data_IF_429780519960
#
_entry.id   IF_429780519960
#
_cell.length_a   1.000
_cell.length_b   1.000
_cell.length_c   1.000
_cell.angle_alpha   90.00
_cell.angle_beta   90.00
_cell.angle_gamma   90.00
#
_symmetry.space_group_name_H-M   'P 1'
#
loop_
_entity.id
_entity.type
_entity.pdbx_description
1 polymer ?
#
# COMPACT_ATOMS: atom_id res chain seq x y z
N UNK A 1 -16.13 -15.32 27.56
CA UNK A 1 -17.54 -14.12 27.94
C UNK A 1 -17.74 -13.92 29.19
N UNK A 2 -18.05 -12.78 29.19
CA UNK A 2 -18.37 -11.69 30.54
C UNK A 2 -19.72 -12.36 30.90
N UNK A 3 -19.49 -12.75 32.77
CA UNK A 3 -20.62 -13.68 32.57
C UNK A 3 -21.76 -12.48 33.24
N UNK A 4 -21.28 -11.19 33.38
CA UNK A 4 -21.75 -10.31 33.38
C UNK A 4 -22.28 -9.64 32.11
N UNK A 5 -21.80 -9.53 31.02
CA UNK A 5 -22.42 -8.69 29.87
C UNK A 5 -23.41 -8.50 29.14
N UNK A 6 -24.58 -9.57 29.69
CA UNK A 6 -26.26 -9.41 29.40
C UNK A 6 -26.76 -8.91 30.50
N UNK A 7 -26.21 -8.18 31.52
CA UNK A 7 -26.61 -7.67 32.87
C UNK A 7 -26.09 -5.94 32.52
N UNK A 8 -25.23 -5.54 32.11
CA UNK A 8 -24.67 -4.49 31.98
C UNK A 8 -25.38 -3.93 30.38
N UNK A 9 -25.23 -4.70 29.59
CA UNK A 9 -25.29 -4.24 27.92
C UNK A 9 -27.33 -4.00 28.00
N UNK A 10 -27.99 -4.56 28.98
CA UNK A 10 -29.49 -4.63 29.31
C UNK A 10 -30.10 -4.19 30.27
N UNK A 11 -29.09 -3.09 31.05
CA UNK A 11 -29.84 -2.11 31.77
C UNK A 11 -29.65 -0.82 31.22
N UNK A 12 -30.21 0.11 31.53
CA UNK A 12 -30.71 1.25 31.47
C UNK A 12 -28.92 2.40 32.43
N UNK A 13 -28.73 2.98 31.15
CA UNK A 13 -26.84 3.52 31.75
C UNK A 13 -27.13 4.59 32.99
N UNK A 14 -28.02 4.79 33.50
CA UNK A 14 -28.43 5.81 34.79
C UNK A 14 -27.97 4.80 35.68
N UNK A 15 -28.31 3.29 35.66
CA UNK A 15 -28.46 2.34 36.84
C UNK A 15 -27.33 1.63 36.62
N UNK A 16 -26.23 1.99 35.76
CA UNK A 16 -24.80 1.48 35.97
C UNK A 16 -24.28 1.49 37.00
N UNK A 17 -24.33 2.15 37.46
CA UNK A 17 -23.27 2.40 38.69
C UNK A 17 -23.99 1.38 39.87
N UNK A 18 -25.21 1.43 40.37
CA UNK A 18 -26.38 0.62 41.13
C UNK A 18 -25.78 -0.67 40.73
N UNK A 19 -26.05 -1.20 39.54
CA UNK A 19 -25.93 -2.64 39.27
C UNK A 19 -24.23 -3.26 38.98
N UNK A 20 -22.95 -2.49 38.84
CA UNK A 20 -21.97 -2.23 39.12
C UNK A 20 -21.54 -2.46 40.47
N UNK A 21 -21.99 -1.57 41.14
CA UNK A 21 -21.19 -1.58 42.71
C UNK A 21 -22.54 -2.84 43.36
N UNK A 22 -22.96 -3.12 43.05
CA UNK A 22 -24.28 -4.84 43.44
C UNK A 22 -23.33 -5.97 42.85
N UNK A 23 -22.64 -5.79 41.58
CA UNK A 23 -21.94 -7.20 41.27
C UNK A 23 -20.91 -7.70 41.70
N UNK A 24 -20.97 -8.52 42.50
CA UNK A 24 -20.39 -9.82 43.33
C UNK A 24 -19.44 -10.43 42.02
N UNK A 25 -17.84 -10.28 42.50
CA UNK A 25 -16.81 -10.97 41.74
C UNK A 25 -16.32 -11.97 42.25
N UNK A 26 -15.74 -12.99 42.16
CA UNK A 26 -14.55 -14.02 42.63
C UNK A 26 -13.06 -13.66 42.28
N UNK A 27 -12.70 -13.57 43.65
CA UNK A 27 -11.32 -13.45 43.21
C UNK A 27 -10.27 -14.69 43.79
N UNK A 28 -9.27 -14.78 43.61
CA UNK A 28 -8.47 -16.02 44.09
C UNK A 28 -8.04 -15.95 45.34
N UNK A 29 -8.14 -16.98 45.85
CA UNK A 29 -7.30 -16.19 47.63
C UNK A 29 -6.16 -17.15 47.88
N UNK A 30 -5.43 -17.28 48.63
CA UNK A 30 -4.84 -17.90 49.59
C UNK A 30 -4.01 -17.03 50.91
N UNK A 31 -4.47 -18.45 51.61
CA UNK A 31 -4.09 -18.13 52.83
C UNK A 31 -5.37 -16.57 53.61
N UNK A 32 -6.53 -16.68 53.29
CA UNK A 32 -7.32 -15.65 53.51
C UNK A 32 -6.86 -14.42 53.10
N UNK A 33 -5.97 -13.79 51.89
CA UNK A 33 -5.94 -13.15 51.35
C UNK A 33 -5.97 -13.38 49.65
N UNK A 34 -6.29 -12.00 48.98
CA UNK A 34 -6.54 -11.71 47.55
C UNK A 34 -5.05 -12.58 47.50
N UNK A 35 -4.95 -13.67 46.00
CA UNK A 35 -3.49 -14.36 45.64
C UNK A 35 -3.49 -12.95 44.31
N UNK A 36 -2.71 -12.60 44.78
CA UNK A 36 -2.38 -11.47 43.73
C UNK A 36 -1.37 -11.80 42.46
N UNK A 37 -0.32 -13.12 43.34
CA UNK A 37 0.68 -13.98 42.56
C UNK A 37 -0.06 -14.51 41.40
N UNK A 38 -1.47 -15.39 42.03
CA UNK A 38 -1.95 -16.07 41.22
C UNK A 38 -2.54 -15.14 40.02
N UNK A 39 -3.14 -14.05 40.01
CA UNK A 39 -3.88 -13.21 39.07
C UNK A 39 -2.42 -12.86 38.45
N UNK A 40 -1.34 -12.31 38.60
CA UNK A 40 -0.16 -11.99 37.95
C UNK A 40 -0.06 -13.28 36.76
N UNK A 41 0.27 -14.39 37.53
CA UNK A 41 0.74 -15.02 36.63
C UNK A 41 -0.78 -15.78 35.93
N UNK A 42 -1.48 -15.75 35.83
CA UNK A 42 -2.41 -15.91 35.08
C UNK A 42 -2.99 -14.99 34.05
N UNK A 43 -2.73 -13.48 34.49
CA UNK A 43 -2.95 -12.90 33.76
C UNK A 43 -1.56 -12.40 32.40
N UNK A 44 -0.26 -13.08 32.92
CA UNK A 44 0.79 -12.59 32.41
C UNK A 44 0.52 -14.42 30.78
N UNK A 45 -0.27 -15.43 31.54
CA UNK A 45 -0.55 -17.01 30.69
C UNK A 45 -1.29 -16.49 29.53
N UNK A 46 -2.49 -15.71 29.83
CA UNK A 46 -3.82 -15.01 29.21
C UNK A 46 -3.13 -14.46 28.28
N UNK A 47 -2.23 -12.99 28.46
CA UNK A 47 -1.80 -12.24 27.48
C UNK A 47 -0.39 -13.03 26.68
N UNK A 48 -0.22 -14.10 27.23
CA UNK A 48 1.22 -15.18 26.22
C UNK A 48 0.10 -15.18 25.08
N UNK A 49 -1.19 -16.62 25.67
CA UNK A 49 -1.84 -17.16 24.50
C UNK A 49 -2.45 -16.69 23.92
N UNK A 50 -2.73 -15.34 24.25
CA UNK A 50 -3.76 -14.09 23.26
C UNK A 50 -2.83 -13.63 22.09
N UNK A 51 -1.50 -13.43 22.25
CA UNK A 51 -0.26 -12.83 21.82
C UNK A 51 -0.29 -13.52 20.67
N UNK A 52 0.21 -15.08 21.02
CA UNK A 52 0.58 -15.99 20.34
C UNK A 52 -0.70 -15.57 18.95
N UNK A 53 -1.80 -16.62 19.19
CA UNK A 53 -2.76 -16.53 17.81
C UNK A 53 -2.90 -14.93 17.62
N UNK A 54 -2.83 -14.27 18.19
CA UNK A 54 -2.80 -12.53 17.12
C UNK A 54 -1.76 -12.74 15.89
N UNK A 55 -0.19 -13.30 16.60
CA UNK A 55 1.12 -13.76 15.79
C UNK A 55 0.22 -14.99 14.58
N UNK A 56 0.07 -15.75 15.08
CA UNK A 56 -0.23 -16.66 14.01
C UNK A 56 -1.15 -15.91 13.02
N UNK A 57 -2.11 -15.88 13.72
CA UNK A 57 -2.87 -14.76 12.39
C UNK A 57 -2.20 -13.29 11.40
N UNK A 58 -1.52 -12.78 11.90
CA UNK A 58 -1.25 -12.14 11.32
C UNK A 58 0.47 -12.67 10.37
N UNK A 59 0.87 -13.65 10.89
CA UNK A 59 1.78 -14.42 9.47
C UNK A 59 1.11 -15.27 8.54
N UNK A 60 -0.17 -15.59 8.64
CA UNK A 60 -0.71 -16.66 7.67
C UNK A 60 -1.55 -15.20 6.59
N UNK A 61 -2.08 -14.25 7.50
CA UNK A 61 -2.40 -13.41 6.55
C UNK A 61 -1.19 -12.41 5.42
N UNK A 62 0.24 -12.55 6.34
CA UNK A 62 1.15 -11.60 4.97
C UNK A 62 1.37 -13.25 4.39
N UNK A 63 1.75 -14.26 4.47
CA UNK A 63 1.83 -15.08 3.63
C UNK A 63 0.97 -15.54 2.64
N UNK A 64 -0.56 -15.42 2.94
CA UNK A 64 -1.44 -15.66 2.29
C UNK A 64 -1.24 -14.04 1.02
N UNK A 65 -0.79 -13.19 1.47
CA UNK A 65 -1.31 -11.64 0.91
C UNK A 65 0.25 -12.08 0.00
N UNK A 66 1.34 -12.63 0.04
CA UNK A 66 2.65 -13.19 -1.13
C UNK A 66 2.00 -13.71 -1.70
N UNK A 67 1.84 -14.66 -1.32
CA UNK A 67 1.33 -15.90 -2.46
C UNK A 67 0.19 -15.73 -3.45
N UNK A 68 -0.84 -14.89 -3.13
CA UNK A 68 -1.86 -14.19 -3.75
C UNK A 68 -1.76 -13.05 -4.70
N UNK A 69 -0.44 -12.22 -4.62
CA UNK A 69 0.19 -11.36 -4.99
C UNK A 69 1.16 -12.20 -6.13
N UNK A 70 1.58 -13.06 -5.89
CA UNK A 70 2.72 -13.62 -6.36
C UNK A 70 4.55 -13.00 -6.16
N UNK A 71 3.92 -12.87 -4.61
CA UNK A 71 5.54 -11.67 -4.14
C UNK A 71 6.50 -12.83 -3.00
N UNK A 72 5.93 -14.30 -3.19
CA UNK A 72 6.34 -15.16 -2.44
C UNK A 72 7.91 -15.46 -2.60
N UNK A 73 8.41 -15.03 -3.64
CA UNK A 73 9.42 -15.09 -4.02
C UNK A 73 10.23 -14.09 -3.65
N UNK A 74 11.05 -13.78 -2.95
CA UNK A 74 11.83 -12.50 -2.54
C UNK A 74 13.66 -12.37 -2.93
N UNK A 75 14.47 -14.04 -3.89
CA UNK A 75 15.07 -13.71 -3.45
C UNK A 75 16.10 -13.52 -4.37
N UNK A 76 17.26 -12.62 -4.87
CA UNK A 76 17.61 -12.33 -5.85
C UNK A 76 18.28 -13.30 -6.84
N UNK A 77 18.19 -13.65 -8.42
CA UNK A 77 18.71 -13.67 -9.22
C UNK A 77 20.05 -13.38 -9.35
N UNK A 78 21.02 -13.98 -9.79
CA UNK A 78 22.29 -13.55 -10.74
C UNK A 78 21.94 -12.66 -11.24
N UNK A 79 21.45 -12.22 -12.37
CA UNK A 79 20.93 -11.04 -12.72
C UNK A 79 20.75 -9.72 -12.30
N UNK A 80 19.27 -10.01 -11.37
CA UNK A 80 19.22 -8.88 -10.08
C UNK A 80 20.37 -8.08 -9.35
N UNK A 81 21.39 -9.54 -9.11
CA UNK A 81 22.17 -9.07 -8.33
C UNK A 81 23.41 -8.19 -9.14
N UNK A 82 23.56 -8.51 -10.08
CA UNK A 82 24.40 -8.21 -11.01
C UNK A 82 24.57 -6.48 -11.43
N UNK A 83 23.05 -6.49 -11.54
CA UNK A 83 22.34 -5.41 -12.31
C UNK A 83 22.28 -3.97 -11.19
N UNK A 84 22.12 -4.44 -9.97
CA UNK A 84 22.53 -3.63 -8.72
C UNK A 84 23.74 -3.30 -8.47
N UNK A 85 24.75 -4.16 -8.52
CA UNK A 85 26.10 -4.60 -8.34
C UNK A 85 26.66 -3.09 -9.31
N UNK A 86 26.09 -3.23 -10.90
CA UNK A 86 26.46 -2.38 -12.00
C UNK A 86 25.89 -1.46 -11.99
N UNK A 87 25.17 -0.27 -10.79
CA UNK A 87 24.39 0.67 -10.92
C UNK A 87 24.98 1.88 -11.35
N UNK A 88 26.08 1.81 -10.90
CA UNK A 88 27.53 3.32 -11.53
C UNK A 88 27.73 2.92 -12.46
N UNK A 89 27.93 1.85 -12.86
CA UNK A 89 28.48 2.41 -14.73
C UNK A 89 27.21 2.00 -15.72
N UNK A 90 25.73 2.25 -15.41
CA UNK A 90 24.59 2.61 -15.88
C UNK A 90 24.80 3.49 -17.01
N UNK A 91 24.39 3.95 -17.98
CA UNK A 91 24.13 4.84 -18.71
C UNK A 91 22.91 5.49 -18.97
N UNK A 92 22.64 6.67 -18.72
CA UNK A 92 21.49 7.26 -18.60
C UNK A 92 21.30 8.30 -19.78
N UNK A 93 20.03 8.35 -20.28
CA UNK A 93 19.61 9.07 -21.96
C UNK A 93 18.05 9.73 -21.07
N UNK A 94 18.62 11.21 -21.92
CA UNK A 94 17.00 11.93 -21.91
C UNK A 94 16.48 11.51 -22.86
N UNK A 95 14.49 10.78 -22.34
CA UNK A 95 13.68 10.98 -23.37
C UNK A 95 12.82 11.81 -23.04
N UNK A 96 11.73 12.04 -24.25
CA UNK A 96 10.22 12.70 -24.25
C UNK A 96 9.32 11.29 -23.68
N UNK A 97 8.24 11.92 -22.87
CA UNK A 97 6.88 10.65 -22.79
C UNK A 97 6.14 10.88 -24.13
N UNK A 98 5.93 11.76 -24.60
CA UNK A 98 4.57 11.77 -26.09
C UNK A 98 5.70 11.02 -27.13
N UNK A 99 6.86 11.42 -26.85
CA UNK A 99 8.18 10.11 -28.25
C UNK A 99 7.92 8.90 -27.67
N UNK A 100 8.21 8.71 -26.31
CA UNK A 100 7.94 6.83 -26.27
C UNK A 100 6.75 6.68 -26.27
N UNK A 101 5.61 7.24 -25.85
CA UNK A 101 4.03 6.55 -25.49
C UNK A 101 3.17 7.05 -26.12
N UNK A 102 3.46 8.19 -26.77
CA UNK A 102 1.97 8.81 -27.53
C UNK A 102 1.25 10.28 -26.95
N UNK A 103 0.61 10.52 -27.16
CA UNK A 103 0.14 11.69 -26.40
C UNK A 103 -0.78 11.39 -25.07
N UNK A 104 -0.46 11.52 -24.00
CA UNK A 104 -1.01 11.48 -23.05
C UNK A 104 -2.93 11.57 -23.00
N UNK A 105 -3.79 10.98 -22.20
CA UNK A 105 -5.27 11.39 -22.94
C UNK A 105 -5.58 11.74 -20.99
N UNK A 106 -6.54 12.48 -20.72
CA UNK A 106 -7.54 12.90 -19.20
C UNK A 106 -8.79 11.99 -19.43
N UNK A 107 -8.93 12.14 -17.90
CA UNK A 107 -10.23 11.27 -17.86
C UNK A 107 -11.24 12.66 -17.73
N UNK A 108 -12.19 12.13 -17.56
CA UNK A 108 -13.68 12.66 -17.36
C UNK A 108 -14.11 13.68 -16.10
N UNK A 109 -14.42 14.67 -16.12
CA UNK A 109 -15.26 15.45 -14.87
C UNK A 109 -16.66 14.48 -14.33
N UNK A 110 -16.32 13.81 -12.68
CA UNK A 110 -17.96 13.62 -12.43
C UNK A 110 -17.73 13.81 -11.02
N UNK A 111 -18.69 15.06 -10.85
CA UNK A 111 -19.01 15.62 -9.34
C UNK A 111 -19.07 14.19 -8.63
N UNK A 112 -18.98 14.20 -7.31
CA UNK A 112 -19.58 13.57 -6.15
C UNK A 112 -20.76 13.49 -6.23
N UNK A 113 -21.62 14.38 -5.76
CA UNK A 113 -23.14 14.60 -6.13
C UNK A 113 -23.64 13.52 -7.61
N UNK A 114 -23.02 13.14 -8.32
CA UNK A 114 -23.28 12.69 -10.10
C UNK A 114 -22.64 10.72 -9.95
N UNK A 115 -22.05 10.68 -9.03
CA UNK A 115 -21.30 9.43 -8.69
C UNK A 115 -22.41 8.04 -8.49
N UNK A 116 -22.92 6.96 -9.43
CA UNK A 116 -23.33 6.16 -8.60
C UNK A 116 -22.43 4.71 -8.36
N UNK A 117 -22.71 4.58 -7.02
CA UNK A 117 -22.04 3.45 -7.09
C UNK A 117 -21.89 2.35 -7.67
N UNK A 118 -20.69 1.90 -7.76
CA UNK A 118 -20.39 0.46 -8.50
C UNK A 118 -18.93 -0.32 -8.51
N UNK A 119 -18.38 -1.01 -8.69
CA UNK A 119 -17.03 -1.61 -8.27
C UNK A 119 -15.68 -1.05 -9.28
N UNK A 120 -16.06 0.07 -10.13
CA UNK A 120 -14.92 0.70 -11.02
C UNK A 120 -14.07 1.47 -10.58
N UNK A 121 -12.79 1.59 -9.97
CA UNK A 121 -12.22 2.72 -9.05
C UNK A 121 -12.11 3.89 -9.66
N UNK A 122 -12.44 5.06 -9.20
CA UNK A 122 -12.41 6.36 -9.63
C UNK A 122 -11.55 7.07 -8.91
N UNK A 123 -10.55 7.83 -9.48
CA UNK A 123 -8.99 8.41 -9.63
C UNK A 123 -9.22 9.96 -9.63
N UNK A 124 -8.83 10.64 -8.71
CA UNK A 124 -8.94 12.10 -8.56
C UNK A 124 -7.48 12.19 -8.10
N UNK A 125 -7.07 13.71 -8.11
CA UNK A 125 -6.20 14.12 -7.12
C UNK A 125 -5.94 13.60 -6.25
N UNK A 126 -5.18 13.48 -5.68
CA UNK A 126 -4.93 13.08 -4.03
C UNK A 126 -4.23 11.96 -3.63
N UNK A 127 -3.39 12.03 -2.56
CA UNK A 127 -2.39 10.79 -2.07
C UNK A 127 -3.29 9.60 -1.47
N UNK A 128 -4.27 9.71 -0.53
CA UNK A 128 -4.69 9.16 0.21
C UNK A 128 -5.75 8.02 -0.90
N UNK A 129 -4.76 6.69 -0.71
CA UNK A 129 -5.98 5.63 -1.40
C UNK A 129 -4.82 5.36 -2.55
N UNK A 130 -4.16 6.29 -2.86
CA UNK A 130 -2.91 5.92 -4.20
C UNK A 130 -4.78 7.64 -5.26
N UNK A 131 -5.07 8.09 -4.62
CA UNK A 131 -5.73 8.97 -5.18
C UNK A 131 -7.28 8.37 -5.67
N UNK A 132 -7.67 7.24 -5.42
CA UNK A 132 -9.06 6.48 -5.39
C UNK A 132 -9.50 7.57 -4.49
N UNK A 133 -10.83 7.69 -5.33
CA UNK A 133 -11.64 8.48 -4.26
C UNK A 133 -13.51 8.25 -4.20
N UNK A 134 -13.51 7.10 -5.29
CA UNK A 134 -15.00 6.18 -4.84
C UNK A 134 -14.76 4.94 -5.96
N UNK A 135 -15.70 4.11 -5.59
CA UNK A 135 -16.37 3.18 -7.24
C UNK A 135 -17.35 3.19 -7.10
N UNK A 136 -17.02 3.52 -8.61
CA UNK A 136 -18.46 4.19 -9.86
C UNK A 136 -19.16 2.73 -10.42
N UNK A 137 -20.42 3.20 -10.57
CA UNK A 137 -20.79 2.18 -12.23
C UNK A 137 -21.40 3.03 -13.31
N UNK A 138 -20.75 4.76 -12.76
CA UNK A 138 -21.00 5.68 -14.22
C UNK A 138 -20.71 5.22 -15.41
N UNK A 139 -21.02 5.45 -16.36
CA UNK A 139 -20.78 5.21 -17.85
C UNK A 139 -19.48 6.37 -18.49
N UNK A 140 -18.10 6.06 -18.27
CA UNK A 140 -17.13 6.40 -18.57
C UNK A 140 -16.13 5.55 -19.09
N UNK A 141 -14.98 6.12 -19.65
CA UNK A 141 -14.15 5.91 -20.70
C UNK A 141 -13.26 5.27 -19.45
N UNK A 142 -13.07 3.72 -19.56
CA UNK A 142 -12.29 2.81 -18.95
C UNK A 142 -10.67 2.47 -19.26
N UNK A 143 -9.91 3.42 -18.29
CA UNK A 143 -8.63 3.29 -18.73
C UNK A 143 -7.79 1.56 -18.34
N UNK A 144 -7.00 0.98 -18.76
CA UNK A 144 -6.65 0.16 -18.82
C UNK A 144 -5.70 0.19 -17.45
N UNK A 145 -6.01 -1.35 -17.00
CA UNK A 145 -4.19 -1.68 -16.18
C UNK A 145 -3.31 -1.32 -16.85
N UNK A 146 -2.15 -1.38 -15.71
CA UNK A 146 -0.21 -1.27 -16.39
C UNK A 146 -0.13 0.01 -16.77
N UNK A 147 -0.58 0.67 -16.45
CA UNK A 147 -0.81 2.45 -16.81
C UNK A 147 -0.18 3.18 -16.25
N UNK A 148 -0.17 4.43 -16.40
CA UNK A 148 0.49 6.03 -15.16
C UNK A 148 -0.23 6.72 -15.20
N UNK A 149 -0.95 7.19 -14.05
CA UNK A 149 -1.22 8.35 -14.14
C UNK A 149 -0.59 9.51 -13.61
N UNK A 150 -0.87 10.96 -13.72
CA UNK A 150 -0.33 11.69 -13.36
C UNK A 150 -1.44 12.76 -12.63
N UNK A 151 -1.48 13.10 -11.29
CA UNK A 151 -2.56 14.63 -11.21
C UNK A 151 -2.14 15.57 -11.42
N UNK A 152 -3.03 16.78 -10.85
CA UNK A 152 -3.01 18.29 -10.97
C UNK A 152 -1.60 18.40 -10.19
N UNK A 153 -0.79 17.77 -9.56
CA UNK A 153 -0.15 18.55 -8.74
C UNK A 153 1.05 17.16 -9.12
N UNK A 154 1.37 16.73 -10.43
CA UNK A 154 2.34 16.49 -10.98
C UNK A 154 2.77 15.15 -10.04
N UNK A 155 1.69 14.49 -9.09
CA UNK A 155 1.95 13.47 -8.21
C UNK A 155 1.67 12.21 -9.38
N UNK A 156 2.71 10.85 -9.94
CA UNK A 156 2.45 10.33 -10.62
C UNK A 156 2.33 8.89 -9.98
N UNK A 157 1.36 7.70 -10.10
CA UNK A 157 0.74 6.93 -9.69
C UNK A 157 1.02 5.61 -10.72
N UNK A 158 1.61 4.71 -10.12
CA UNK A 158 1.10 3.28 -10.95
C UNK A 158 -0.10 2.49 -10.98
N UNK A 159 -1.06 2.46 -11.88
CA UNK A 159 -1.91 1.10 -11.86
C UNK A 159 -2.08 0.10 -12.20
N UNK A 160 -2.20 -0.98 -11.50
CA UNK A 160 -2.63 -1.98 -11.47
C UNK A 160 -4.02 -2.64 -12.20
N UNK A 161 -4.39 -2.30 -12.33
CA UNK A 161 -5.97 -2.29 -12.08
C UNK A 161 -6.75 -1.36 -13.16
N UNK A 162 -8.12 -1.85 -13.62
CA UNK A 162 -8.90 -0.90 -14.91
C UNK A 162 -9.29 -0.16 -13.89
N UNK A 163 -9.33 1.54 -14.78
CA UNK A 163 -10.76 2.65 -14.00
C UNK A 163 -10.99 3.76 -14.25
N UNK A 164 -11.80 4.41 -14.15
CA UNK A 164 -12.29 5.48 -14.49
C UNK A 164 -11.44 7.10 -13.89
N UNK A 165 -10.95 7.68 -14.30
CA UNK A 165 -10.77 9.14 -13.75
C UNK A 165 -11.21 10.28 -14.51
N UNK A 166 -10.84 11.22 -13.58
CA UNK A 166 -11.32 12.70 -13.37
C UNK A 166 -10.87 13.61 -14.13
N UNK A 167 -10.68 14.82 -14.89
CA UNK A 167 -10.57 15.34 -15.55
C UNK A 167 -9.29 16.11 -15.27
N UNK A 168 -8.90 15.84 -14.06
CA UNK A 168 -7.53 16.44 -13.83
C UNK A 168 -6.40 15.41 -13.94
N UNK A 169 -7.19 14.31 -14.15
CA UNK A 169 -5.89 13.70 -14.16
C UNK A 169 -5.39 12.89 -15.63
N UNK A 170 -3.61 13.00 -16.10
CA UNK A 170 -3.28 12.91 -16.93
C UNK A 170 -2.96 10.89 -16.95
N UNK A 171 -2.78 10.71 -18.21
CA UNK A 171 -3.14 9.08 -17.91
C UNK A 171 -1.94 9.23 -19.19
N UNK A 172 -0.64 8.23 -19.16
CA UNK A 172 0.40 8.02 -20.23
C UNK A 172 0.34 5.66 -20.69
N UNK A 173 -0.16 5.95 -21.74
CA UNK A 173 -0.52 4.70 -22.17
C UNK A 173 1.19 3.21 -22.51
N UNK A 174 1.74 3.23 -21.14
CA UNK A 174 2.53 2.46 -20.88
C UNK A 174 2.07 0.55 -20.54
N UNK A 175 1.01 0.40 -21.25
CA UNK A 175 0.51 -0.83 -20.75
C UNK A 175 1.18 -2.28 -21.60
N UNK A 176 1.78 -1.83 -22.54
CA UNK A 176 1.86 -2.92 -23.39
C UNK A 176 3.78 -3.32 -22.75
N UNK A 177 4.45 -2.46 -21.75
CA UNK A 177 5.89 -2.91 -21.27
C UNK A 177 5.40 -3.77 -19.79
N UNK A 178 6.49 -4.50 -19.37
CA UNK A 178 6.37 -5.18 -18.08
C UNK A 178 6.52 -3.88 -16.74
N UNK A 179 5.16 -4.61 -16.54
CA UNK A 179 4.43 -4.30 -14.57
C UNK A 179 5.99 -3.46 -14.36
N UNK A 180 7.11 -4.56 -14.32
CA UNK A 180 8.03 -3.41 -13.61
C UNK A 180 9.30 -2.51 -13.87
N UNK A 181 9.16 -2.64 -15.57
CA UNK A 181 9.50 -1.29 -16.38
C UNK A 181 8.50 -0.44 -16.25
N UNK A 182 7.13 -0.24 -15.70
CA UNK A 182 6.24 1.01 -15.79
C UNK A 182 6.75 1.40 -14.07
N UNK A 183 6.81 0.42 -13.32
CA UNK A 183 7.06 0.84 -11.72
C UNK A 183 8.41 1.78 -11.91
N UNK A 184 9.25 1.50 -12.44
CA UNK A 184 10.33 2.02 -12.77
C UNK A 184 10.15 3.29 -13.64
N UNK A 185 9.81 3.71 -14.38
CA UNK A 185 9.15 4.50 -14.94
C UNK A 185 8.33 5.77 -14.38
N UNK A 186 7.46 5.27 -13.53
CA UNK A 186 6.31 5.89 -12.82
C UNK A 186 7.23 6.50 -11.86
N UNK A 187 8.41 6.08 -11.00
CA UNK A 187 9.38 6.84 -10.42
C UNK A 187 10.27 7.99 -11.22
N UNK A 188 10.39 7.80 -12.28
CA UNK A 188 11.51 8.30 -13.11
C UNK A 188 10.32 9.54 -13.66
N UNK A 189 9.05 9.43 -14.07
CA UNK A 189 8.03 10.43 -14.09
C UNK A 189 8.17 11.28 -12.76
N UNK A 190 7.76 11.08 -11.76
CA UNK A 190 7.28 11.20 -10.50
C UNK A 190 8.54 12.41 -9.76
N UNK A 191 9.55 11.95 -10.59
CA UNK A 191 10.99 12.77 -9.59
C UNK A 191 10.57 14.47 -10.94
N UNK A 192 10.19 14.23 -12.04
CA UNK A 192 10.11 15.59 -12.71
C UNK A 192 8.93 16.16 -12.61
N UNK A 193 7.60 15.67 -12.10
CA UNK A 193 6.43 15.93 -12.58
C UNK A 193 6.39 16.36 -10.52
N UNK A 194 6.79 16.24 -10.32
CA UNK A 194 6.23 16.48 -8.58
C UNK A 194 7.97 17.43 -8.31
N UNK A 195 8.38 18.16 -8.76
CA UNK A 195 9.53 18.68 -8.37
C UNK A 195 8.77 20.43 -8.23
N UNK A 196 7.61 20.57 -8.15
CA UNK A 196 6.95 21.68 -6.96
C UNK A 196 6.28 22.71 -7.94
N UNK A 197 6.46 22.28 -9.84
CA UNK A 197 5.62 23.47 -10.15
C UNK A 197 4.63 23.45 -10.45
N UNK A 198 3.96 22.38 -9.69
CA UNK A 198 2.40 22.55 -10.03
C UNK A 198 1.46 22.74 -8.53
N UNK A 199 0.38 23.28 -8.63
CA UNK A 199 -0.44 23.75 -7.56
C UNK A 199 -2.27 23.84 -8.01
N UNK A 200 -2.69 24.47 -7.08
CA UNK A 200 -4.09 24.98 -7.70
C UNK A 200 -4.28 26.21 -8.46
N UNK A 201 -3.18 26.67 -8.71
CA UNK A 201 -2.97 28.13 -9.33
C UNK A 201 -2.61 27.91 -10.44
N UNK A 202 -1.91 26.31 -10.37
CA UNK A 202 -1.02 26.34 -11.63
C UNK A 202 -1.36 24.17 -12.11
N UNK A 203 -2.20 24.08 -12.40
CA UNK A 203 -2.71 22.77 -12.68
C UNK A 203 -1.69 21.73 -13.96
N UNK A 204 -1.68 21.03 -13.11
CA UNK A 204 -1.10 19.85 -14.43
C UNK A 204 -1.90 19.02 -15.66
N UNK A 205 -1.49 19.17 -16.98
CA UNK A 205 -2.88 18.39 -17.78
C UNK A 205 -1.72 17.57 -18.48
N UNK A 206 -2.73 16.84 -18.97
CA UNK A 206 -2.07 16.15 -20.49
C UNK A 206 -0.75 16.40 -20.99
N UNK A 207 -1.25 17.97 -21.64
CA UNK A 207 -0.35 18.10 -22.14
C UNK A 207 1.27 18.71 -22.02
N UNK A 208 1.07 18.64 -20.34
CA UNK A 208 2.27 19.13 -20.19
C UNK A 208 2.76 17.99 -19.68
N UNK A 209 2.15 16.38 -19.35
CA UNK A 209 2.92 15.24 -19.62
C UNK A 209 3.58 15.25 -20.94
N UNK A 210 3.22 15.32 -21.91
CA UNK A 210 3.09 15.51 -23.22
C UNK A 210 4.99 16.00 -23.42
N UNK A 211 4.93 17.21 -22.41
CA UNK A 211 6.34 18.14 -22.73
C UNK A 211 7.53 17.00 -21.55
N UNK A 212 7.24 16.69 -20.53
CA UNK A 212 7.93 16.27 -20.03
C UNK A 212 9.09 15.03 -20.06
N UNK A 213 10.63 15.45 -20.31
CA UNK A 213 11.48 14.92 -20.34
C UNK A 213 11.95 13.90 -19.18
N UNK A 214 12.37 12.56 -19.38
CA UNK A 214 12.92 12.02 -18.09
C UNK A 214 14.42 11.45 -18.51
N UNK A 215 14.96 10.96 -17.48
CA UNK A 215 16.25 10.65 -17.35
C UNK A 215 16.05 8.67 -17.42
N UNK A 216 16.24 7.85 -18.34
CA UNK A 216 16.33 6.25 -18.17
C UNK A 216 17.55 5.72 -18.72
N UNK A 217 17.86 4.39 -17.92
CA UNK A 217 19.10 3.52 -18.28
C UNK A 217 18.81 3.67 -20.30
N UNK A 218 19.77 3.78 -20.63
CA UNK A 218 19.71 3.38 -22.08
C UNK A 218 20.86 2.31 -23.01
N UNK A 219 20.88 1.79 -23.68
CA UNK A 219 21.33 1.19 -24.51
C UNK A 219 20.81 1.48 -25.99
N UNK A 220 22.89 1.86 -26.93
CA UNK A 220 22.07 2.39 -28.08
C UNK A 220 21.28 3.22 -28.06
N UNK A 221 21.05 4.51 -26.97
CA UNK A 221 20.21 5.70 -27.54
C UNK A 221 19.00 5.18 -27.74
N UNK A 222 18.47 3.77 -26.98
CA UNK A 222 17.24 3.72 -26.82
C UNK A 222 17.15 3.32 -25.45
N UNK A 223 15.71 3.40 -24.67
CA UNK A 223 15.83 3.11 -23.01
C UNK A 223 15.68 2.19 -23.16
N UNK A 224 16.83 1.09 -22.22
CA UNK A 224 16.81 -0.22 -21.84
C UNK A 224 16.00 -0.60 -20.68
N UNK A 225 14.45 -1.27 -21.46
CA UNK A 225 13.56 -1.66 -20.54
C UNK A 225 13.75 -2.65 -20.44
N UNK A 226 14.83 -3.34 -20.79
CA UNK A 226 15.12 -4.78 -20.04
C UNK A 226 15.69 -4.68 -18.24
N UNK A 227 16.75 -3.74 -18.35
CA UNK A 227 17.44 -3.61 -17.67
C UNK A 227 16.03 -2.70 -16.58
N UNK A 228 15.44 -1.80 -16.59
CA UNK A 228 14.67 -1.41 -16.18
C UNK A 228 13.43 -2.27 -15.37
N UNK A 229 13.39 -3.37 -16.21
CA UNK A 229 12.43 -4.35 -15.41
C UNK A 229 13.53 -5.53 -14.65
N UNK A 230 14.46 -5.32 -14.81
CA UNK A 230 15.69 -6.47 -13.54
C UNK A 230 15.66 -5.72 -12.07
N UNK A 231 16.11 -4.02 -12.83
CA UNK A 231 16.02 -3.32 -10.89
C UNK A 231 14.64 -3.14 -10.16
N UNK A 232 13.76 -2.98 -11.28
CA UNK A 232 12.34 -3.02 -10.47
C UNK A 232 12.04 -4.64 -9.78
N UNK A 233 11.99 -5.20 -10.49
CA UNK A 233 12.39 -6.38 -10.32
C UNK A 233 13.30 -6.90 -8.84
N UNK A 234 14.46 -6.55 -8.62
CA UNK A 234 15.14 -6.63 -7.84
C UNK A 234 14.91 -5.92 -6.40
N UNK A 235 14.31 -4.54 -7.08
CA UNK A 235 13.92 -3.67 -5.39
C UNK A 235 12.63 -4.45 -4.81
N UNK A 236 11.84 -4.53 -5.79
CA UNK A 236 10.67 -5.34 -5.03
C UNK A 236 11.13 -6.35 -4.28
N UNK A 237 11.76 -7.42 -4.74
CA UNK A 237 12.45 -8.52 -4.40
C UNK A 237 13.25 -7.66 -2.82
N UNK A 238 14.03 -7.08 -2.68
CA UNK A 238 14.65 -6.46 -2.01
C UNK A 238 13.72 -5.70 -0.33
N UNK A 239 13.07 -4.75 -0.61
CA UNK A 239 11.64 -4.50 0.09
C UNK A 239 10.64 -5.72 0.33
N UNK A 240 10.22 -6.57 -0.33
CA UNK A 240 9.89 -7.56 0.33
C UNK A 240 10.27 -8.32 1.60
N UNK A 241 11.77 -9.21 1.27
CA UNK A 241 12.80 -9.76 2.09
C UNK A 241 12.45 -8.90 3.58
N UNK A 242 12.80 -7.28 3.29
CA UNK A 242 12.57 -6.49 4.69
C UNK A 242 11.66 -6.60 5.10
N UNK A 243 10.66 -6.59 4.72
CA UNK A 243 9.35 -6.04 5.40
C UNK A 243 9.16 -7.71 5.82
N UNK A 244 9.34 -9.09 5.42
CA UNK A 244 9.29 -10.28 5.95
C UNK A 244 10.17 -10.66 7.12
N UNK A 245 11.64 -10.11 6.91
CA UNK A 245 12.33 -9.44 8.45
C UNK A 245 11.68 -8.98 9.16
N UNK A 246 11.24 -7.59 8.69
CA UNK A 246 11.29 -6.48 9.96
C UNK A 246 9.55 -7.49 10.72
N UNK A 247 8.49 -8.28 9.96
CA UNK A 247 7.56 -9.00 10.30
C UNK A 247 8.44 -10.22 11.84
N UNK A 248 9.51 -10.81 11.53
CA UNK A 248 10.21 -12.20 11.85
C UNK A 248 10.49 -11.28 13.30
N UNK A 249 11.34 -10.48 12.90
CA UNK A 249 12.09 -9.93 14.55
C UNK A 249 10.74 -9.39 15.19
N UNK A 250 9.96 -8.64 14.51
CA UNK A 250 8.58 -8.34 15.46
C UNK A 250 8.19 -9.22 16.41
N UNK A 251 8.19 -10.12 15.83
CA UNK A 251 7.17 -11.60 16.29
C UNK A 251 8.82 -12.46 17.31
N UNK A 252 9.56 -12.45 17.36
CA UNK A 252 10.66 -12.80 18.06
C UNK A 252 10.79 -11.66 19.15
N UNK A 253 11.34 -10.58 19.29
CA UNK A 253 10.89 -9.89 20.20
C UNK A 253 9.91 -9.91 21.65
N UNK A 254 8.90 -10.07 20.66
CA UNK A 254 7.17 -10.17 21.71
C UNK A 254 7.81 -11.37 22.55
N UNK A 255 8.18 -12.52 21.54
CA UNK A 255 8.42 -14.00 22.30
C UNK A 255 9.49 -13.67 23.56
N UNK A 256 10.29 -13.15 23.54
CA UNK A 256 11.34 -12.66 24.53
C UNK A 256 10.52 -12.73 25.73
N UNK A 257 9.67 -11.36 25.73
CA UNK A 257 9.16 -10.58 26.73
C UNK A 257 8.09 -11.57 27.49
N UNK A 258 7.58 -12.74 26.58
CA UNK A 258 6.53 -13.43 27.54
C UNK A 258 7.40 -14.86 27.66
N UNK A 259 8.44 -14.94 27.50
CA UNK A 259 9.53 -16.47 27.87
C UNK A 259 10.18 -16.01 28.77
N UNK A 260 9.87 -14.37 30.24
CA UNK A 260 10.48 -14.24 30.86
C UNK A 260 9.66 -14.25 32.30
#
# INVERSE_FOLDING_TARGET
MNKFQTVYQGGLVRDFEDTFNKSEFFLPFKNNKVDLSYIQEFITELQAERLQELQAERLQELQGYLQVTGLSNYTLTEEEQRAIDDLDNVKWGTFNIEKLFGKATRGKRLKSADRISGDLPFVTAGENDTGISAFIGNDVEVFKANTITIDMFGSAKYRNYQYGADDHIAVVHCDKLAKESVLFLTSAIHKVSNAGQFSYAENFYAKDADELNISLPTKNNVPDYKLMKTLGSAVQKLVIADVVKYADRELSAYQSVIGE
#
